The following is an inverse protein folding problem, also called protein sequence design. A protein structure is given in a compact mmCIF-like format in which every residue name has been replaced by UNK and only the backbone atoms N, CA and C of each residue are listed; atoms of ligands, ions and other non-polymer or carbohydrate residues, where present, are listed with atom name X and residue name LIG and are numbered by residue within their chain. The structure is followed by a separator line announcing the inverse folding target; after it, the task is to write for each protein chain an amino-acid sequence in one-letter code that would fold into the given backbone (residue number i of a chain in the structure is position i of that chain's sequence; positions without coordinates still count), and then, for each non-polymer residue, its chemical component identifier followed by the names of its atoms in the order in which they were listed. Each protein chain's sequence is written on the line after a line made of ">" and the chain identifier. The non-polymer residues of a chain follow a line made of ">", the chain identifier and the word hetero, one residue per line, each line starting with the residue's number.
data_IF_957945110089
#
_entry.id   IF_957945110089
#
_cell.length_a   1.000
_cell.length_b   1.000
_cell.length_c   1.000
_cell.angle_alpha   90.00
_cell.angle_beta   90.00
_cell.angle_gamma   90.00
#
_symmetry.space_group_name_H-M   'P 1'
#
loop_
_entity.id
_entity.type
_entity.pdbx_description
1 polymer ?
#
# COMPACT_ATOMS: atom_id res chain seq x y z
N UNK A 1 20.51 -10.88 -4.06
CA UNK A 1 21.51 -10.30 -4.73
C UNK A 1 20.99 -9.25 -4.17
N UNK A 2 22.21 -8.37 -3.45
CA UNK A 2 22.13 -7.03 -2.68
C UNK A 2 21.89 -6.44 -3.16
N UNK A 3 21.02 -5.26 -2.90
CA UNK A 3 20.51 -4.21 -4.23
C UNK A 3 21.68 -2.79 -3.75
N UNK A 4 21.06 -2.14 -4.64
CA UNK A 4 22.29 -0.72 -4.83
C UNK A 4 21.53 0.35 -4.87
N UNK A 5 21.70 1.57 -4.20
CA UNK A 5 21.22 2.80 -4.08
C UNK A 5 20.78 3.69 -5.72
N UNK A 6 20.71 2.85 -6.68
CA UNK A 6 20.43 3.14 -7.57
C UNK A 6 19.22 2.08 -8.58
N UNK A 7 18.84 1.01 -7.34
CA UNK A 7 17.71 0.65 -8.37
C UNK A 7 16.51 1.27 -9.22
N UNK A 8 16.47 1.82 -10.14
CA UNK A 8 15.17 2.04 -11.25
C UNK A 8 14.17 1.37 -11.12
N UNK A 9 13.09 2.18 -11.02
CA UNK A 9 11.79 1.27 -11.08
C UNK A 9 11.63 1.31 -12.50
N UNK A 10 11.15 0.21 -13.01
CA UNK A 10 10.18 0.23 -14.01
C UNK A 10 9.29 -1.40 -13.93
N UNK A 11 7.90 -0.37 -14.35
CA UNK A 11 6.67 -1.68 -13.94
C UNK A 11 6.10 -3.01 -14.45
N UNK A 12 7.39 -3.41 -15.05
CA UNK A 12 7.95 -4.64 -15.48
C UNK A 12 9.45 -5.55 -14.66
N UNK A 13 9.77 -4.44 -13.88
CA UNK A 13 11.37 -5.06 -13.12
C UNK A 13 11.17 -4.60 -12.04
N UNK A 14 11.78 -5.71 -11.17
CA UNK A 14 12.79 -5.26 -9.88
C UNK A 14 11.20 -4.92 -8.84
N UNK A 15 11.11 -3.74 -8.09
CA UNK A 15 10.02 -3.39 -7.52
C UNK A 15 8.71 -3.03 -8.31
N UNK A 16 8.70 -3.20 -9.28
CA UNK A 16 7.04 -3.46 -9.89
C UNK A 16 7.10 -4.57 -9.89
N UNK A 17 7.56 -5.62 -9.91
CA UNK A 17 7.12 -7.31 -9.95
C UNK A 17 6.74 -7.58 -8.56
N UNK A 18 7.50 -6.83 -7.80
CA UNK A 18 7.04 -7.32 -6.17
C UNK A 18 6.00 -6.27 -5.77
N UNK A 19 5.71 -5.54 -6.16
CA UNK A 19 4.19 -4.71 -6.55
C UNK A 19 2.74 -5.43 -6.91
N UNK A 20 3.35 -6.53 -7.67
CA UNK A 20 2.05 -6.57 -9.08
C UNK A 20 2.18 -8.25 -8.01
N UNK A 21 3.11 -8.85 -7.62
CA UNK A 21 2.78 -10.20 -7.07
C UNK A 21 2.15 -10.05 -5.50
N UNK A 22 2.46 -8.71 -5.03
CA UNK A 22 1.56 -8.49 -3.46
C UNK A 22 -0.04 -8.19 -4.02
N UNK A 23 -0.21 -7.33 -5.15
CA UNK A 23 -1.63 -7.49 -5.57
C UNK A 23 -1.71 -8.35 -5.93
N UNK A 24 -1.38 -9.64 -6.53
CA UNK A 24 -1.92 -10.40 -7.32
C UNK A 24 -2.12 -11.70 -6.32
N UNK A 25 -1.50 -11.67 -5.19
CA UNK A 25 -2.27 -12.33 -3.83
C UNK A 25 -3.08 -11.61 -2.98
N UNK A 26 -3.52 -10.56 -3.07
CA UNK A 26 -4.72 -10.06 -2.43
C UNK A 26 -5.69 -10.10 -3.37
N UNK A 27 -5.33 -10.07 -4.48
CA UNK A 27 -6.80 -10.23 -5.57
C UNK A 27 -7.52 -12.21 -5.25
N UNK A 28 -6.19 -12.92 -5.34
CA UNK A 28 -6.62 -14.42 -5.22
C UNK A 28 -7.34 -14.55 -3.26
N UNK A 29 -6.92 -13.84 -2.92
CA UNK A 29 -7.29 -13.89 -1.22
C UNK A 29 -8.71 -13.20 -1.72
N UNK A 30 -8.92 -12.22 -1.80
CA UNK A 30 -10.40 -11.72 -2.30
C UNK A 30 -11.21 -12.38 -3.20
N UNK A 31 -10.88 -13.48 -3.69
CA UNK A 31 -11.64 -14.41 -4.27
C UNK A 31 -11.71 -15.71 -3.66
N UNK A 32 -11.14 -15.78 -2.66
CA UNK A 32 -11.39 -17.55 -1.51
C UNK A 32 -12.37 -17.63 -1.19
N UNK A 33 -12.35 -19.23 -0.76
CA UNK A 33 -13.63 -19.46 -0.13
C UNK A 33 -14.37 -18.93 0.93
N UNK A 34 -13.29 -18.53 1.62
CA UNK A 34 -13.73 -17.76 3.18
C UNK A 34 -12.65 -16.44 2.89
N UNK A 35 -13.07 -15.62 2.49
CA UNK A 35 -12.05 -14.32 2.40
C UNK A 35 -12.41 -13.53 3.77
N UNK A 36 -10.81 -13.21 4.09
CA UNK A 36 -11.09 -12.23 5.51
C UNK A 36 -10.33 -10.62 4.98
N UNK A 37 -10.49 -10.54 3.30
CA UNK A 37 -10.14 -9.19 2.91
C UNK A 37 -11.11 -8.89 1.67
N UNK A 38 -11.02 -7.67 1.36
CA UNK A 38 -12.16 -7.45 -0.07
C UNK A 38 -11.18 -6.12 -0.56
N UNK A 39 -10.11 -6.75 -1.81
CA UNK A 39 -9.77 -5.88 -2.64
C UNK A 39 -10.32 -5.61 -4.09
N UNK A 40 -11.21 -5.33 -4.13
CA UNK A 40 -12.13 -5.37 -5.65
C UNK A 40 -11.11 -4.48 -6.95
N UNK A 41 -10.20 -4.09 -6.44
CA UNK A 41 -9.40 -3.21 -6.83
C UNK A 41 -7.73 -3.99 -7.49
N UNK A 42 -7.51 -5.03 -6.72
CA UNK A 42 -6.21 -5.77 -6.94
C UNK A 42 -5.97 -6.47 -8.62
N UNK A 43 -7.10 -7.54 -8.61
CA UNK A 43 -6.86 -7.83 -9.98
C UNK A 43 -6.88 -7.04 -11.02
N UNK A 44 -7.93 -5.99 -11.00
CA UNK A 44 -8.00 -4.85 -12.65
C UNK A 44 -6.90 -4.36 -12.61
N UNK A 45 -6.13 -3.76 -11.30
CA UNK A 45 -4.63 -3.38 -11.11
C UNK A 45 -3.46 -4.01 -11.94
N UNK A 46 -3.95 -5.87 -11.60
CA UNK A 46 -2.79 -6.69 -12.15
C UNK A 46 -2.79 -6.59 -13.06
N UNK A 47 -3.90 -6.58 -13.70
CA UNK A 47 -3.98 -7.02 -15.36
C UNK A 47 -3.95 -5.76 -15.82
N UNK A 48 -3.45 -4.38 -15.58
CA UNK A 48 -3.13 -3.07 -16.37
C UNK A 48 -1.73 -3.09 -16.19
N UNK A 49 -0.87 -3.45 -14.86
CA UNK A 49 0.45 -4.13 -15.00
C UNK A 49 0.74 -4.68 -16.44
N UNK A 50 0.26 -5.80 -16.84
CA UNK A 50 0.09 -6.38 -17.92
C UNK A 50 1.01 -7.38 -17.69
N UNK A 51 1.59 -8.05 -17.07
CA UNK A 51 2.49 -8.87 -17.25
C UNK A 51 2.35 -10.13 -16.71
N UNK A 52 2.49 -11.13 -17.47
CA UNK A 52 1.43 -12.48 -18.75
C UNK A 52 1.35 -13.44 -17.32
N UNK A 53 2.24 -13.62 -16.65
CA UNK A 53 2.22 -14.75 -15.51
C UNK A 53 0.80 -14.18 -14.54
N UNK A 54 1.47 -13.07 -14.05
CA UNK A 54 0.53 -12.58 -12.95
C UNK A 54 -1.10 -11.92 -13.53
N UNK A 55 -1.33 -11.55 -14.80
CA UNK A 55 -2.67 -11.75 -15.51
C UNK A 55 -3.20 -12.87 -15.35
N UNK A 56 -3.17 -13.88 -15.95
CA UNK A 56 -3.16 -15.30 -16.16
C UNK A 56 -3.30 -15.96 -14.38
N UNK A 57 -2.70 -15.34 -13.67
CA UNK A 57 -2.84 -16.02 -12.18
C UNK A 57 -3.87 -15.43 -11.23
N UNK A 58 -4.53 -14.00 -12.01
CA UNK A 58 -5.54 -13.29 -11.39
C UNK A 58 -6.71 -13.76 -12.40
N UNK A 59 -6.42 -14.17 -13.43
CA UNK A 59 -7.65 -14.74 -14.40
C UNK A 59 -8.58 -16.62 -14.06
N UNK A 60 -7.72 -17.04 -13.52
CA UNK A 60 -7.00 -18.27 -13.12
C UNK A 60 -6.85 -19.29 -14.21
N UNK A 61 -6.27 -18.37 -15.24
CA UNK A 61 -5.28 -19.35 -16.20
C UNK A 61 -4.43 -19.80 -15.94
N UNK A 62 -3.50 -19.79 -14.77
CA UNK A 62 -2.08 -20.36 -14.39
C UNK A 62 -2.22 -21.23 -13.06
N UNK A 63 -1.84 -22.05 -13.25
CA UNK A 63 -1.33 -22.78 -11.62
C UNK A 63 -0.15 -22.18 -10.96
N UNK A 64 -1.41 -21.75 -9.58
CA UNK A 64 -0.42 -20.83 -8.83
C UNK A 64 0.84 -21.87 -8.53
N UNK A 65 1.03 -23.49 -8.85
CA UNK A 65 2.45 -23.68 -7.96
C UNK A 65 3.24 -24.24 -8.95
N UNK A 66 2.81 -23.78 -10.08
CA UNK A 66 3.53 -23.54 -11.53
C UNK A 66 4.97 -22.90 -10.84
N UNK A 67 4.89 -22.15 -10.52
CA UNK A 67 6.40 -21.41 -10.38
C UNK A 67 7.45 -21.21 -8.88
N UNK A 68 7.02 -22.83 -8.18
CA UNK A 68 7.71 -22.83 -6.74
C UNK A 68 9.20 -23.86 -7.35
N UNK A 69 9.62 -23.43 -7.45
CA UNK A 69 11.47 -23.96 -7.62
C UNK A 69 12.09 -24.56 -6.29
N UNK A 70 10.97 -25.04 -5.41
CA UNK A 70 11.21 -26.00 -4.29
C UNK A 70 11.89 -25.18 -3.05
N UNK A 71 11.95 -23.71 -3.12
CA UNK A 71 12.87 -22.92 -2.73
C UNK A 71 11.99 -21.29 -2.50
N UNK A 72 10.85 -21.21 -1.56
CA UNK A 72 10.07 -20.01 -1.00
C UNK A 72 8.47 -20.61 -1.05
N UNK A 73 7.89 -19.77 -0.31
CA UNK A 73 6.68 -19.79 0.12
C UNK A 73 5.29 -20.46 -1.09
N UNK A 74 4.95 -21.39 -0.65
CA UNK A 74 3.63 -21.65 -1.76
C UNK A 74 2.71 -20.43 -2.42
N UNK A 75 2.14 -20.28 -3.37
CA UNK A 75 1.13 -19.16 -3.64
C UNK A 75 0.31 -19.33 -2.82
N UNK A 76 -0.47 -20.25 -2.11
CA UNK A 76 -1.34 -19.70 -0.66
C UNK A 76 -1.28 -19.79 0.04
N UNK A 77 0.63 -20.31 0.87
CA UNK A 77 1.09 -19.35 1.54
C UNK A 77 1.34 -17.94 1.67
N UNK A 78 1.59 -17.52 0.22
CA UNK A 78 1.47 -16.33 0.15
C UNK A 78 0.33 -15.27 0.18
N UNK A 79 -0.56 -15.80 -0.41
CA UNK A 79 -1.64 -15.49 -0.54
C UNK A 79 -2.88 -15.28 0.50
N UNK A 80 -2.30 -16.12 1.87
CA UNK A 80 -2.62 -16.31 3.04
C UNK A 80 -1.62 -15.24 3.99
N UNK A 81 -0.70 -14.78 3.75
CA UNK A 81 0.20 -14.33 4.41
C UNK A 81 -0.74 -12.74 4.14
N UNK A 82 -0.82 -12.53 2.95
CA UNK A 82 -1.10 -11.11 2.41
C UNK A 82 -2.27 -10.67 2.64
N UNK A 83 -3.31 -11.78 2.96
CA UNK A 83 -4.76 -11.86 3.27
C UNK A 83 -4.53 -11.46 4.94
N UNK A 84 -3.38 -11.91 5.85
CA UNK A 84 -3.41 -11.62 7.09
C UNK A 84 -2.48 -9.96 7.24
N UNK A 85 -1.74 -9.58 6.02
CA UNK A 85 -1.29 -8.33 6.34
C UNK A 85 -1.90 -7.13 5.91
N UNK A 86 -2.59 -7.56 4.91
CA UNK A 86 -3.66 -6.71 4.41
C UNK A 86 -4.50 -6.12 5.72
N UNK A 87 -5.43 -7.08 6.08
CA UNK A 87 -6.54 -7.35 6.95
C UNK A 87 -6.16 -6.37 8.45
N UNK A 88 -4.87 -6.48 9.13
CA UNK A 88 -3.60 -5.70 9.97
C UNK A 88 -3.65 -4.20 9.65
N UNK A 89 -3.34 -4.29 8.41
CA UNK A 89 -3.10 -3.48 7.84
C UNK A 89 -4.77 -2.32 7.81
N UNK A 90 -5.48 -2.39 7.54
CA UNK A 90 -6.63 -1.96 7.14
C UNK A 90 -7.38 -2.20 8.71
N UNK A 91 -7.62 -2.78 10.05
CA UNK A 91 -7.64 -2.58 10.85
C UNK A 91 -7.24 -1.66 11.82
N UNK A 92 -5.83 -1.35 11.59
CA UNK A 92 -4.54 -0.38 11.98
C UNK A 92 -5.72 1.00 11.24
N UNK A 93 -5.45 1.37 10.31
CA UNK A 93 -6.36 2.15 9.72
C UNK A 93 -7.63 2.46 10.65
N UNK A 94 -8.54 1.78 10.47
CA UNK A 94 -9.82 1.98 10.90
C UNK A 94 -10.16 1.82 12.48
N UNK A 95 -9.06 1.74 13.42
CA UNK A 95 -9.15 1.54 14.70
C UNK A 95 -8.29 3.26 15.25
N UNK A 96 -7.42 3.35 13.77
CA UNK A 96 -6.90 4.58 14.56
C UNK A 96 -7.90 5.89 14.09
N UNK A 97 -8.86 5.81 13.29
CA UNK A 97 -9.62 6.57 12.70
C UNK A 97 -11.18 6.54 13.79
N UNK A 98 -11.10 5.47 14.09
CA UNK A 98 -12.31 5.47 14.82
C UNK A 98 -13.49 4.70 14.63
N UNK A 99 -13.11 4.03 13.83
CA UNK A 99 -14.55 3.23 13.10
C UNK A 99 -14.87 1.95 13.65
N UNK A 100 -13.59 1.57 13.99
CA UNK A 100 -13.81 -0.35 14.53
C UNK A 100 -14.71 -0.63 15.35
N UNK A 101 -14.63 -1.91 14.83
CA UNK A 101 -15.46 -3.17 15.24
C UNK A 101 -14.42 -3.66 16.81
N UNK A 102 -12.78 -3.80 16.50
CA UNK A 102 -12.36 -4.43 17.14
C UNK A 102 -12.22 -4.13 18.66
N UNK A 103 -12.99 -2.99 19.31
CA UNK A 103 -13.46 -2.86 20.88
C UNK A 103 -11.50 -1.94 20.92
N UNK A 104 -10.47 -1.60 20.11
CA UNK A 104 -9.73 -1.07 20.40
C UNK A 104 -10.04 0.51 20.52
N UNK A 105 -10.08 1.38 21.34
CA UNK A 105 -10.49 2.80 21.68
C UNK A 105 -9.89 3.55 20.45
N UNK A 106 -9.73 3.89 19.22
CA UNK A 106 -9.48 4.48 18.16
C UNK A 106 -9.44 6.04 18.77
N UNK A 107 -8.76 7.05 18.10
CA UNK A 107 -9.08 8.56 18.60
C UNK A 107 -9.79 9.36 17.47
N UNK A 108 -10.64 9.62 17.99
CA UNK A 108 -11.61 10.08 17.08
C UNK A 108 -11.11 11.32 16.14
N UNK A 109 -9.82 11.61 16.82
CA UNK A 109 -9.39 12.96 16.62
C UNK A 109 -8.07 12.82 15.00
N UNK A 110 -7.87 11.07 15.07
CA UNK A 110 -7.01 10.97 13.64
C UNK A 110 -7.77 11.21 12.40
N UNK A 111 -7.65 12.48 11.37
CA UNK A 111 -8.14 12.56 10.12
C UNK A 111 -7.46 12.94 8.78
N UNK A 112 -5.84 12.64 9.19
CA UNK A 112 -4.82 12.10 8.14
C UNK A 112 -4.19 10.58 8.43
N UNK A 113 -4.04 9.96 7.08
CA UNK A 113 -3.65 8.61 7.17
C UNK A 113 -2.26 9.12 5.55
N UNK A 114 -1.12 8.44 6.09
CA UNK A 114 -0.14 8.42 5.19
C UNK A 114 -0.05 6.54 4.86
N UNK A 115 -0.02 6.95 3.45
CA UNK A 115 0.69 5.39 3.09
C UNK A 115 1.95 5.80 2.78
N UNK A 116 3.27 5.57 3.35
CA UNK A 116 4.60 4.83 2.35
C UNK A 116 4.89 4.42 1.70
N UNK A 117 5.26 4.72 0.58
CA UNK A 117 5.77 3.42 -0.92
C UNK A 117 4.12 2.85 -1.21
N UNK A 118 3.37 3.43 -1.55
CA UNK A 118 2.19 3.14 -1.80
C UNK A 118 1.21 2.24 -3.03
N UNK A 119 2.72 2.20 -3.31
CA UNK A 119 2.53 1.00 -4.68
C UNK A 119 0.92 0.79 -5.39
N UNK A 120 0.49 -0.23 -5.43
CA UNK A 120 -1.27 -0.41 -6.01
C UNK A 120 -1.83 -0.40 -4.64
N UNK A 121 -1.76 -0.58 -3.62
CA UNK A 121 -2.57 -0.24 -2.53
C UNK A 121 -3.66 0.74 -2.78
N UNK A 122 -4.34 0.36 -2.52
CA UNK A 122 -5.91 0.54 -3.08
C UNK A 122 -7.35 1.62 -1.22
N UNK A 123 -6.48 1.35 -0.34
CA UNK A 123 -7.19 1.54 1.17
C UNK A 123 -8.07 3.06 0.40
N UNK A 124 -7.33 3.91 -0.17
CA UNK A 124 -8.17 5.07 -0.43
C UNK A 124 -9.39 4.74 -1.14
N UNK A 125 -9.60 3.90 -2.08
CA UNK A 125 -10.14 3.46 -2.94
C UNK A 125 -11.67 2.42 -2.42
N UNK A 126 -11.60 1.61 -1.34
CA UNK A 126 -12.23 0.43 -1.09
C UNK A 126 -12.60 0.73 1.18
N UNK A 127 -11.70 1.35 1.39
CA UNK A 127 -11.81 1.49 2.73
C UNK A 127 -13.12 2.66 3.50
N UNK A 128 -14.00 2.61 3.97
CA UNK A 128 -14.57 3.53 4.66
C UNK A 128 -14.30 4.92 5.32
N UNK A 129 -13.60 6.04 4.88
CA UNK A 129 -12.78 6.76 5.67
C UNK A 129 -14.50 7.41 6.40
N UNK A 130 -14.01 8.29 7.48
CA UNK A 130 -14.85 9.24 8.39
C UNK A 130 -14.49 10.72 7.16
N UNK A 131 -16.02 11.02 7.50
CA UNK A 131 -15.81 12.61 6.94
C UNK A 131 -14.47 13.66 7.16
N UNK A 132 -13.82 14.61 6.03
CA UNK A 132 -13.17 14.97 6.60
C UNK A 132 -11.26 14.24 6.76
N UNK A 133 -11.52 13.05 6.43
CA UNK A 133 -10.63 12.30 6.42
C UNK A 133 -9.69 12.67 5.23
N UNK A 134 -8.26 12.41 5.36
CA UNK A 134 -7.40 12.63 3.88
C UNK A 134 -6.09 11.85 4.26
N UNK A 135 -6.26 10.92 2.93
CA UNK A 135 -5.36 9.84 2.68
C UNK A 135 -4.16 10.54 1.84
N UNK A 136 -3.02 10.59 2.16
CA UNK A 136 -1.61 11.01 1.95
C UNK A 136 -1.02 9.70 1.27
N UNK A 137 -0.48 9.44 -0.65
CA UNK A 137 -0.24 8.56 -0.64
C UNK A 137 1.29 9.10 -1.49
N UNK A 138 2.23 8.08 -0.42
CA UNK A 138 3.75 8.40 -1.47
C UNK A 138 4.22 7.29 -1.83
N UNK A 139 4.85 7.44 -3.33
CA UNK A 139 5.72 6.99 -4.00
C UNK A 139 6.05 7.93 -5.24
N UNK A 140 6.98 6.84 -6.19
CA UNK A 140 7.64 7.29 -6.84
C UNK A 140 6.15 8.05 -8.10
N UNK A 141 6.71 8.59 -8.70
CA UNK A 141 5.82 9.55 -9.94
C UNK A 141 5.07 8.34 -11.08
N UNK A 142 5.76 7.76 -11.34
CA UNK A 142 5.36 6.55 -12.49
C UNK A 142 4.18 5.68 -12.02
N UNK A 143 4.39 5.34 -10.50
CA UNK A 143 3.81 4.43 -9.20
C UNK A 143 2.12 5.33 -9.67
N UNK A 144 2.52 6.20 -8.85
CA UNK A 144 1.26 7.45 -8.80
C UNK A 144 0.03 7.92 -9.72
N UNK A 145 0.85 8.06 -10.73
CA UNK A 145 0.36 8.28 -12.65
C UNK A 145 -0.01 6.60 -12.78
N UNK A 146 0.39 5.92 -12.96
CA UNK A 146 0.13 4.36 -13.08
C UNK A 146 -1.38 3.76 -12.40
N UNK A 147 -1.10 4.49 -11.15
CA UNK A 147 -2.58 3.75 -10.45
C UNK A 147 -3.79 4.92 -10.33
N UNK A 148 -3.28 5.89 -10.56
CA UNK A 148 -4.31 6.79 -10.53
C UNK A 148 -4.76 6.67 -11.98
N UNK A 149 -4.75 6.88 -13.09
CA UNK A 149 -4.99 6.54 -14.88
C UNK A 149 -5.34 5.12 -14.91
N UNK A 150 -5.07 4.17 -14.22
CA UNK A 150 -5.80 2.92 -14.44
C UNK A 150 -6.91 3.01 -13.46
N UNK A 151 -7.51 3.23 -11.93
CA UNK A 151 -8.44 3.66 -11.55
C UNK A 151 -9.45 4.50 -12.08
N UNK A 152 -9.16 5.27 -12.41
CA UNK A 152 -9.48 6.31 -13.12
C UNK A 152 -10.40 6.12 -14.71
N UNK A 153 -9.79 5.02 -15.49
CA UNK A 153 -10.13 4.47 -16.31
C UNK A 153 -11.13 2.92 -16.02
N UNK A 154 -10.86 2.83 -15.05
CA UNK A 154 -11.80 1.93 -14.16
C UNK A 154 -13.06 2.51 -13.67
N UNK A 155 -13.28 4.11 -14.30
CA UNK A 155 -14.46 4.51 -13.17
C UNK A 155 -14.64 4.68 -11.84
N UNK A 156 -13.64 4.34 -11.61
CA UNK A 156 -13.63 4.14 -9.54
C UNK A 156 -13.08 5.44 -9.23
N UNK A 157 -13.81 6.29 -8.21
CA UNK A 157 -13.64 7.38 -7.33
C UNK A 157 -12.62 6.88 -6.10
N UNK A 158 -11.68 7.75 -5.78
CA UNK A 158 -11.79 7.37 -3.67
C UNK A 158 -13.24 7.91 -2.91
N UNK A 159 -12.89 7.05 -2.01
CA UNK A 159 -13.78 7.32 -0.73
C UNK A 159 -13.82 7.85 0.06
N UNK A 160 -12.43 8.78 0.14
CA UNK A 160 -12.69 9.93 1.08
C UNK A 160 -10.94 10.88 0.15
N UNK A 161 -10.88 12.67 0.54
CA UNK A 161 -10.30 13.00 0.02
C UNK A 161 -8.65 12.05 -0.65
N UNK A 162 -8.11 12.25 -1.46
CA UNK A 162 -7.00 11.55 -1.96
C UNK A 162 -5.82 12.53 -2.38
N UNK A 163 -4.43 12.47 -1.60
CA UNK A 163 -3.68 13.59 -1.85
C UNK A 163 -2.29 12.47 -2.04
N UNK A 164 -1.84 13.03 -3.37
CA UNK A 164 -0.97 12.10 -3.87
C UNK A 164 0.49 12.91 -3.71
N UNK A 165 1.49 12.05 -3.36
CA UNK A 165 3.12 12.92 -3.17
C UNK A 165 3.77 12.53 -3.77
N UNK A 166 4.21 12.30 -5.42
CA UNK A 166 4.49 11.85 -6.37
C UNK A 166 6.29 12.12 -6.42
N UNK A 167 6.69 11.29 -4.79
CA UNK A 167 8.30 11.48 -4.76
C UNK A 167 8.87 9.78 -4.61
N UNK A 168 10.23 10.08 -4.30
CA UNK A 168 10.99 8.98 -3.97
C UNK A 168 11.29 9.28 -2.35
N UNK A 169 11.11 8.26 -1.72
CA UNK A 169 11.20 8.42 0.27
C UNK A 169 12.80 8.71 0.37
N UNK A 170 13.44 8.65 -0.79
CA UNK A 170 15.44 9.38 -1.08
C UNK A 170 15.70 10.71 -0.64
N UNK A 171 14.29 11.43 -1.37
CA UNK A 171 14.25 12.46 -1.57
C UNK A 171 13.94 13.03 -0.48
N UNK A 172 13.20 14.37 -0.75
CA UNK A 172 13.13 15.90 0.58
C UNK A 172 11.43 15.13 0.06
N UNK A 173 10.34 14.15 0.69
CA UNK A 173 9.42 13.88 0.84
C UNK A 173 8.81 14.12 1.51
N UNK A 174 9.20 14.87 3.31
CA UNK A 174 8.53 15.73 4.27
C UNK A 174 8.27 17.07 3.66
N UNK A 175 9.15 17.76 3.12
CA UNK A 175 8.60 19.11 2.55
C UNK A 175 7.64 18.73 1.33
N UNK A 176 7.56 17.88 0.69
CA UNK A 176 6.41 17.73 -0.56
C UNK A 176 5.05 17.03 -0.03
N UNK A 177 5.35 16.41 1.37
CA UNK A 177 4.39 16.12 2.00
C UNK A 177 3.49 17.36 3.11
N UNK A 178 4.49 18.03 3.33
CA UNK A 178 3.60 19.72 3.70
C UNK A 178 3.42 20.24 2.47
N UNK A 179 4.19 20.18 1.67
CA UNK A 179 3.21 21.02 -0.02
C UNK A 179 2.03 20.37 -0.11
N UNK A 180 1.84 19.21 0.15
CA UNK A 180 0.67 18.31 -0.19
C UNK A 180 -0.22 18.57 0.64
N UNK A 181 -0.35 19.62 2.03
CA UNK A 181 -1.50 19.82 3.15
C UNK A 181 -1.09 19.23 4.29
N UNK A 182 -0.29 18.12 4.69
CA UNK A 182 0.05 17.63 5.88
C UNK A 182 -0.18 18.60 6.96
N UNK A 183 -0.87 18.18 7.87
CA UNK A 183 -0.57 19.50 9.29
C UNK A 183 -0.26 18.56 10.08
N UNK A 184 1.17 18.47 10.34
CA UNK A 184 2.09 18.27 11.38
C UNK A 184 2.02 18.61 12.75
N UNK A 185 0.72 19.72 13.43
CA UNK A 185 0.39 20.02 14.12
C UNK A 185 -0.84 18.85 14.80
N UNK A 186 -1.08 18.05 13.96
CA UNK A 186 -2.05 16.94 13.88
C UNK A 186 -1.97 15.71 13.73
N UNK A 187 -2.88 15.18 14.78
CA UNK A 187 -2.19 13.37 15.18
C UNK A 187 -2.25 13.12 13.43
N UNK A 188 -1.51 11.53 13.09
CA UNK A 188 -1.15 10.95 11.47
C UNK A 188 -1.36 9.61 12.18
N UNK A 189 -2.48 8.75 11.50
CA UNK A 189 -1.71 7.73 10.97
C UNK A 189 -0.41 6.96 10.00
N UNK A 190 0.78 6.51 9.88
CA UNK A 190 1.48 6.07 8.86
C UNK A 190 1.51 4.39 9.11
N UNK A 191 1.27 4.10 7.61
CA UNK A 191 1.70 2.45 7.37
C UNK A 191 3.08 2.67 6.26
N UNK A 192 3.71 1.69 6.91
CA UNK A 192 4.96 1.55 5.93
C UNK A 192 5.08 0.09 5.69
N UNK A 193 4.24 -0.43 4.60
CA UNK A 193 3.69 -1.89 4.62
C UNK A 193 4.97 -2.16 2.86
N UNK A 194 5.40 -3.26 3.38
CA UNK A 194 6.88 -3.83 2.91
C UNK A 194 7.57 -3.49 2.49
N UNK A 195 8.04 -2.17 3.24
CA UNK A 195 8.84 -1.60 3.06
C UNK A 195 10.52 -1.19 3.43
N UNK A 196 10.23 -1.62 4.98
CA UNK A 196 11.95 -1.67 5.41
C UNK A 196 13.05 -2.93 5.13
N UNK A 197 12.24 -3.99 4.88
CA UNK A 197 13.16 -5.11 4.10
C UNK A 197 13.86 -4.79 2.97
N UNK A 198 13.43 -3.52 2.13
CA UNK A 198 14.28 -3.19 1.08
C UNK A 198 14.83 -1.68 1.70
N UNK A 199 15.39 -1.08 2.45
CA UNK A 199 15.97 -0.39 2.80
C UNK A 199 17.21 -0.06 3.27
N UNK A 200 18.26 0.34 2.99
CA UNK A 200 19.57 0.16 3.72
C UNK A 200 19.00 0.54 5.03
N UNK A 201 20.25 0.18 6.25
CA UNK A 201 19.88 0.33 7.59
C UNK A 201 19.69 2.00 8.09
N UNK A 202 20.69 3.19 7.51
CA UNK A 202 20.52 4.10 7.53
C UNK A 202 19.13 5.03 6.81
N UNK A 203 18.76 4.38 5.93
CA UNK A 203 17.35 4.89 5.35
C UNK A 203 16.44 4.67 6.16
N UNK A 204 16.66 3.09 6.73
CA UNK A 204 15.15 2.81 7.75
C UNK A 204 14.91 3.59 8.82
N UNK A 205 16.37 4.41 9.58
CA UNK A 205 16.38 4.95 10.37
C UNK A 205 16.41 6.63 10.42
N UNK A 206 16.58 6.82 9.10
CA UNK A 206 16.33 8.61 8.36
C UNK A 206 14.70 8.39 8.14
N UNK A 207 13.89 7.25 7.94
CA UNK A 207 12.95 7.40 7.54
C UNK A 207 11.90 7.67 8.88
N UNK A 208 12.60 6.41 9.51
CA UNK A 208 11.39 6.94 11.37
C UNK A 208 11.84 8.25 11.74
N UNK A 209 12.91 8.95 11.53
CA UNK A 209 13.29 10.05 12.14
C UNK A 209 12.03 11.01 11.58
N UNK A 210 12.24 10.72 10.37
CA UNK A 210 11.14 11.79 9.29
C UNK A 210 9.31 11.85 9.56
N UNK A 211 9.52 10.77 9.88
CA UNK A 211 8.03 9.89 10.46
C UNK A 211 7.94 10.80 11.70
N UNK A 212 9.13 10.42 12.86
CA UNK A 212 8.71 11.23 13.84
C UNK A 212 8.74 13.01 13.84
N UNK A 213 9.71 13.66 13.54
CA UNK A 213 9.50 14.70 12.87
C UNK A 213 7.80 15.20 12.39
N UNK A 214 7.27 14.66 11.95
CA UNK A 214 6.03 15.05 11.27
C UNK A 214 4.88 14.46 12.40
N UNK A 215 5.17 13.75 13.08
CA UNK A 215 3.71 13.33 14.02
C UNK A 215 3.95 13.78 15.02
N UNK A 216 2.29 14.44 15.48
CA UNK A 216 2.19 14.89 16.42
C UNK A 216 1.69 13.92 17.78
N UNK A 217 1.62 13.77 18.83
CA UNK A 217 1.26 13.53 19.82
C UNK A 217 0.08 12.89 19.63
N UNK A 218 -0.14 11.23 19.71
CA UNK A 218 -1.43 10.92 19.08
C UNK A 218 -1.31 10.57 17.96
N UNK A 219 -0.13 10.57 17.35
CA UNK A 219 -0.12 10.18 15.97
C UNK A 219 0.26 8.21 16.48
N UNK A 220 -0.15 6.97 15.17
CA UNK A 220 0.20 5.71 15.02
C UNK A 220 1.42 5.80 13.59
N UNK A 221 1.89 4.42 14.07
CA UNK A 221 2.38 3.97 13.19
C UNK A 221 2.33 1.79 13.17
#
# INVERSE_FOLDING_TARGET
>A
MARTDNDTWDLASSVGATATLVAAARALATNSEDPIIDDPFAAPLVRAVGVEFFTKLVDGAADPDQSSAGYGPTMAQLTNGMAARTRFFDDFFMDAVGVSSTGVAGSAEIRQAVILAAGLDSRAYRLVWPAGTVVYEIDQPDVIEFKSKTLSDLGAAPTTERRTVAIDLREDWPAALRAAGLDATKPTAWIAEGLFGYLPPEAQDRLLDQISELSAPGSRM
#
